data_IF_692146778319
#
_entry.id   IF_692146778319
#
_cell.length_a   1.000
_cell.length_b   1.000
_cell.length_c   1.000
_cell.angle_alpha   90.00
_cell.angle_beta   90.00
_cell.angle_gamma   90.00
#
_symmetry.space_group_name_H-M   'P 1'
#
loop_
_entity.id
_entity.type
_entity.pdbx_description
1 polymer ?
#
# COMPACT_ATOMS: atom_id res chain seq x y z
N UNK A 1 56.91 -24.52 -88.44
CA UNK A 1 56.27 -25.96 -88.47
C UNK A 1 54.85 -26.07 -87.52
N UNK A 2 54.21 -26.64 -88.45
CA UNK A 2 52.81 -25.94 -87.65
C UNK A 2 52.08 -27.54 -86.57
N UNK A 3 52.07 -26.70 -85.50
CA UNK A 3 51.20 -27.28 -84.47
C UNK A 3 50.54 -26.79 -83.86
N UNK A 4 48.68 -26.40 -83.99
CA UNK A 4 47.53 -27.26 -83.88
C UNK A 4 47.35 -27.25 -81.87
N UNK A 5 46.37 -27.20 -82.09
CA UNK A 5 45.05 -28.06 -80.91
C UNK A 5 44.84 -27.37 -79.78
N UNK A 6 43.33 -26.68 -80.06
CA UNK A 6 42.51 -26.33 -79.28
C UNK A 6 42.21 -26.77 -77.81
N UNK A 7 42.03 -26.33 -76.35
CA UNK A 7 40.55 -26.21 -75.80
C UNK A 7 40.73 -25.54 -74.97
N UNK A 8 40.40 -24.00 -74.63
CA UNK A 8 39.77 -23.59 -73.67
C UNK A 8 38.14 -24.07 -72.90
N UNK A 9 38.49 -24.67 -71.67
CA UNK A 9 37.22 -25.01 -70.87
C UNK A 9 37.09 -23.87 -69.14
N UNK A 10 37.04 -22.68 -69.47
CA UNK A 10 36.85 -21.75 -68.40
C UNK A 10 35.64 -21.84 -67.32
N UNK A 11 36.31 -22.14 -65.96
CA UNK A 11 34.88 -21.81 -64.49
C UNK A 11 35.56 -21.60 -63.26
N UNK A 12 35.74 -19.72 -63.54
CA UNK A 12 35.95 -19.19 -61.98
C UNK A 12 35.61 -20.03 -60.70
N UNK A 13 35.68 -19.97 -59.61
CA UNK A 13 36.57 -18.56 -59.27
C UNK A 13 37.02 -19.36 -57.05
N UNK A 14 37.76 -18.32 -56.18
CA UNK A 14 37.60 -18.84 -55.42
C UNK A 14 37.78 -18.49 -53.99
N UNK A 15 37.52 -19.25 -52.53
CA UNK A 15 37.70 -18.80 -50.94
C UNK A 15 37.40 -19.76 -50.60
N UNK A 16 38.51 -20.39 -49.42
CA UNK A 16 38.27 -19.73 -48.60
C UNK A 16 39.12 -20.81 -47.04
N UNK A 17 40.20 -20.11 -46.91
CA UNK A 17 40.73 -19.68 -45.70
C UNK A 17 40.34 -20.72 -44.08
N UNK A 18 41.32 -21.03 -43.54
CA UNK A 18 41.35 -21.64 -41.87
C UNK A 18 40.48 -22.48 -41.46
N UNK A 19 40.57 -23.95 -41.41
CA UNK A 19 39.84 -24.23 -39.68
C UNK A 19 40.76 -24.96 -39.28
N UNK A 20 41.43 -24.53 -38.03
CA UNK A 20 42.40 -25.75 -36.63
C UNK A 20 41.84 -24.88 -36.22
N UNK A 21 41.56 -23.59 -35.26
CA UNK A 21 41.57 -23.40 -34.00
C UNK A 21 40.65 -22.94 -33.92
N UNK A 22 38.96 -24.11 -32.97
CA UNK A 22 37.70 -23.26 -32.17
C UNK A 22 37.59 -24.35 -30.96
N UNK A 23 39.05 -24.91 -30.38
CA UNK A 23 38.17 -25.63 -29.30
C UNK A 23 39.20 -25.14 -28.08
N UNK A 24 39.14 -24.13 -27.63
CA UNK A 24 38.63 -23.76 -26.01
C UNK A 24 38.61 -22.44 -25.66
N UNK A 25 37.27 -21.64 -25.89
CA UNK A 25 36.76 -20.55 -25.21
C UNK A 25 35.27 -20.30 -25.20
N UNK A 26 34.66 -21.72 -23.89
CA UNK A 26 33.53 -21.28 -23.82
C UNK A 26 33.42 -20.41 -23.06
N UNK A 27 32.91 -19.02 -22.77
CA UNK A 27 32.67 -17.86 -22.16
C UNK A 27 31.33 -18.69 -21.34
N UNK A 28 32.09 -18.51 -20.02
CA UNK A 28 31.01 -18.92 -18.35
C UNK A 28 30.15 -17.80 -18.97
N UNK A 29 28.88 -18.85 -19.34
CA UNK A 29 27.92 -17.78 -19.07
C UNK A 29 27.48 -17.40 -17.11
N UNK A 30 27.84 -16.76 -16.96
CA UNK A 30 27.45 -16.13 -15.42
C UNK A 30 26.66 -15.66 -15.31
N UNK A 31 25.29 -16.27 -14.55
CA UNK A 31 23.98 -16.37 -14.09
C UNK A 31 23.94 -15.03 -13.93
N UNK A 32 22.97 -14.03 -14.54
CA UNK A 32 22.69 -12.91 -14.64
C UNK A 32 22.27 -12.70 -13.48
N UNK A 33 23.11 -12.05 -12.43
CA UNK A 33 22.52 -11.03 -11.13
C UNK A 33 21.88 -10.81 -10.85
N UNK A 34 20.51 -11.18 -9.86
CA UNK A 34 19.12 -11.19 -9.55
C UNK A 34 19.45 -9.85 -9.59
N UNK A 35 18.46 -8.61 -10.34
CA UNK A 35 18.26 -6.98 -9.77
C UNK A 35 17.53 -7.46 -8.59
N UNK A 36 17.92 -6.95 -7.70
CA UNK A 36 17.17 -6.44 -6.40
C UNK A 36 16.28 -5.59 -6.84
N UNK A 37 15.05 -6.16 -7.45
CA UNK A 37 13.70 -5.04 -7.74
C UNK A 37 13.01 -4.43 -6.24
N UNK A 38 13.77 -2.71 -6.68
CA UNK A 38 13.15 -2.34 -5.72
C UNK A 38 11.74 -2.45 -5.52
N UNK A 39 11.11 -2.10 -4.03
CA UNK A 39 9.57 -2.27 -3.80
C UNK A 39 8.69 -0.70 -4.80
N UNK A 40 7.96 -1.53 -5.58
CA UNK A 40 7.02 -0.29 -6.07
C UNK A 40 6.40 1.28 -5.18
N UNK A 41 6.44 2.04 -5.46
CA UNK A 41 6.03 3.22 -4.64
C UNK A 41 4.17 2.92 -4.64
N UNK A 42 3.99 3.13 -3.01
CA UNK A 42 2.07 2.62 -3.03
C UNK A 42 1.25 3.73 -4.36
N UNK A 43 0.32 2.66 -4.78
CA UNK A 43 -0.50 3.18 -6.56
C UNK A 43 -1.75 4.11 -5.31
N UNK A 44 -1.57 4.22 -4.44
CA UNK A 44 -3.03 4.65 -3.94
C UNK A 44 -2.64 5.34 -2.39
N UNK A 45 -3.20 6.99 -2.63
CA UNK A 45 -3.33 7.51 -2.05
C UNK A 45 -5.13 8.20 -0.77
N UNK A 46 -4.94 7.40 0.58
CA UNK A 46 -5.87 6.93 0.70
C UNK A 46 -6.20 8.67 1.83
N UNK A 47 -7.39 9.41 1.08
CA UNK A 47 -8.44 10.22 2.02
C UNK A 47 -8.85 9.99 3.25
N UNK A 48 -7.69 10.13 4.69
CA UNK A 48 -8.24 9.95 6.16
C UNK A 48 -8.56 10.85 6.81
N UNK A 49 -9.17 12.22 6.23
CA UNK A 49 -10.10 13.26 6.53
C UNK A 49 -11.59 12.64 7.65
N UNK A 50 -11.16 13.19 8.81
CA UNK A 50 -12.36 12.79 9.34
C UNK A 50 -14.00 13.71 9.13
N UNK A 51 -15.00 13.23 9.07
CA UNK A 51 -15.99 13.51 8.82
C UNK A 51 -16.77 13.33 10.16
N UNK A 52 -17.13 14.62 10.73
CA UNK A 52 -18.14 14.73 11.86
C UNK A 52 -19.51 13.79 11.45
N UNK A 53 -20.31 12.94 12.57
CA UNK A 53 -21.56 12.61 12.70
C UNK A 53 -22.30 14.04 12.77
N UNK A 54 -23.14 13.40 11.74
CA UNK A 54 -24.56 14.40 11.59
C UNK A 54 -25.65 14.95 12.85
N UNK A 55 -25.42 13.44 13.76
CA UNK A 55 -26.70 13.20 14.58
C UNK A 55 -26.33 13.73 15.76
N UNK A 56 -27.20 13.36 17.52
CA UNK A 56 -27.14 14.26 17.88
C UNK A 56 -25.89 14.98 18.95
N UNK A 57 -25.18 15.24 19.83
CA UNK A 57 -24.10 15.52 21.08
C UNK A 57 -24.95 14.96 22.36
N UNK A 58 -24.52 14.19 22.47
CA UNK A 58 -25.07 13.59 24.52
C UNK A 58 -23.67 13.88 24.93
N UNK A 59 -23.83 14.81 25.91
CA UNK A 59 -22.96 15.31 26.58
C UNK A 59 -23.07 14.27 27.84
N UNK A 60 -21.82 13.99 28.68
CA UNK A 60 -22.18 13.45 29.94
C UNK A 60 -20.84 14.30 30.66
N UNK A 61 -21.11 14.52 31.76
CA UNK A 61 -19.68 15.37 33.12
C UNK A 61 -19.85 14.04 33.69
N UNK A 62 -18.75 14.64 34.10
CA UNK A 62 -17.82 13.87 35.21
C UNK A 62 -18.88 13.70 36.13
N UNK A 63 -18.88 12.04 36.95
CA UNK A 63 -20.05 11.79 37.40
C UNK A 63 -21.54 11.64 36.75
N UNK A 64 -21.59 11.73 35.63
CA UNK A 64 -22.69 11.48 34.51
C UNK A 64 -23.15 10.04 34.55
N UNK A 65 -23.83 9.79 34.08
CA UNK A 65 -24.73 8.06 33.60
C UNK A 65 -23.94 8.13 32.17
N UNK A 66 -23.04 7.40 32.09
CA UNK A 66 -22.60 7.15 30.61
C UNK A 66 -23.54 5.63 30.25
N UNK A 67 -24.50 4.85 31.42
CA UNK A 67 -25.01 4.16 30.38
C UNK A 67 -26.47 4.36 30.08
N UNK A 68 -26.82 5.51 30.74
CA UNK A 68 -28.12 6.02 29.97
C UNK A 68 -28.05 6.63 28.91
N UNK A 69 -26.55 7.33 28.50
CA UNK A 69 -25.98 8.18 27.39
C UNK A 69 -26.25 6.73 25.95
N UNK A 70 -25.36 5.47 26.49
CA UNK A 70 -25.20 4.30 25.77
C UNK A 70 -26.75 3.76 25.25
N UNK A 71 -27.54 3.93 26.44
CA UNK A 71 -28.82 3.67 25.92
C UNK A 71 -29.77 4.36 25.66
N UNK A 72 -30.05 5.51 25.73
CA UNK A 72 -30.39 7.00 24.67
C UNK A 72 -29.66 6.99 23.08
N UNK A 73 -28.18 6.49 23.06
CA UNK A 73 -27.79 7.08 21.76
C UNK A 73 -28.31 6.08 20.51
N UNK A 74 -28.14 6.92 19.30
CA UNK A 74 -28.74 6.23 18.11
C UNK A 74 -27.88 6.34 16.72
N UNK A 75 -27.31 5.62 15.89
CA UNK A 75 -26.77 5.51 14.54
C UNK A 75 -26.66 7.07 14.24
N UNK A 76 -25.53 7.53 14.05
CA UNK A 76 -25.04 8.53 13.86
C UNK A 76 -25.03 9.45 15.15
N UNK A 77 -25.54 9.14 16.50
CA UNK A 77 -24.94 10.38 17.59
C UNK A 77 -23.93 10.40 18.05
N UNK A 78 -23.02 11.44 18.77
CA UNK A 78 -21.64 11.94 19.61
C UNK A 78 -22.32 11.72 20.80
N UNK A 79 -21.54 10.77 21.59
CA UNK A 79 -21.16 10.91 22.98
C UNK A 79 -20.35 11.66 23.16
N UNK A 80 -20.38 12.38 24.02
CA UNK A 80 -19.01 13.02 24.83
C UNK A 80 -18.83 13.37 26.02
N UNK A 81 -17.68 12.65 26.19
CA UNK A 81 -17.57 12.22 27.62
C UNK A 81 -16.44 13.49 28.57
N UNK A 82 -16.61 13.62 29.15
CA UNK A 82 -15.83 15.00 29.87
C UNK A 82 -14.40 14.60 30.09
N UNK A 83 -13.58 15.65 29.87
CA UNK A 83 -12.12 15.36 29.52
C UNK A 83 -11.45 15.23 31.00
N UNK A 84 -10.77 14.03 31.08
CA UNK A 84 -10.07 14.16 32.28
C UNK A 84 -11.02 12.99 33.78
N UNK A 85 -12.01 12.88 33.31
CA UNK A 85 -13.05 12.36 34.20
C UNK A 85 -12.82 10.77 33.89
N UNK A 86 -12.87 10.28 34.90
CA UNK A 86 -12.94 8.13 34.70
C UNK A 86 -14.68 8.16 35.02
N UNK A 87 -14.81 7.47 33.88
CA UNK A 87 -15.78 6.46 33.95
C UNK A 87 -15.50 4.51 34.38
N UNK A 88 -15.87 4.84 35.80
CA UNK A 88 -15.97 3.24 36.03
C UNK A 88 -17.16 2.60 36.09
N UNK A 89 -16.50 1.52 35.72
CA UNK A 89 -17.83 0.23 35.60
C UNK A 89 -18.11 -0.84 34.47
N UNK A 90 -18.76 -2.07 34.43
CA UNK A 90 -19.25 -2.49 33.69
C UNK A 90 -19.85 -2.09 32.58
N UNK A 91 -19.48 -1.49 30.94
CA UNK A 91 -20.70 -0.78 30.81
C UNK A 91 -21.04 -2.50 29.65
N UNK A 92 -22.62 -2.23 29.62
CA UNK A 92 -23.11 -2.68 28.37
C UNK A 92 -23.43 -2.25 27.64
N UNK A 93 -23.10 -2.61 26.47
CA UNK A 93 -23.31 -2.13 25.11
C UNK A 93 -24.21 -2.93 24.39
N UNK A 94 -26.13 -1.99 24.75
CA UNK A 94 -26.77 -3.48 23.84
C UNK A 94 -26.93 -2.99 22.71
N UNK A 95 -27.97 -3.89 22.04
CA UNK A 95 -28.39 -4.15 20.30
C UNK A 95 -29.10 -3.09 19.92
N UNK A 96 -28.15 -1.71 19.24
CA UNK A 96 -28.96 -0.66 18.98
C UNK A 96 -29.67 -1.01 17.16
N UNK A 97 -30.77 -0.33 16.97
CA UNK A 97 -31.84 -0.57 15.84
C UNK A 97 -30.97 1.25 15.26
N UNK A 98 -31.00 0.71 13.43
CA UNK A 98 -30.61 2.12 12.80
C UNK A 98 -29.54 1.88 11.98
N UNK A 99 -28.68 2.72 11.36
CA UNK A 99 -27.75 2.22 10.56
C UNK A 99 -27.07 3.44 10.94
N UNK A 100 -25.35 3.25 11.04
CA UNK A 100 -24.74 4.34 10.79
C UNK A 100 -23.58 4.02 12.22
N UNK A 101 -22.70 4.91 12.55
CA UNK A 101 -21.79 4.67 13.51
C UNK A 101 -22.34 5.68 15.34
N UNK A 102 -22.51 4.83 16.31
CA UNK A 102 -22.32 6.17 17.42
C UNK A 102 -20.90 5.81 17.86
N UNK A 103 -20.62 7.13 17.98
CA UNK A 103 -19.42 7.72 18.02
C UNK A 103 -18.90 8.26 19.83
N UNK A 104 -18.05 7.64 20.52
CA UNK A 104 -17.96 8.00 21.67
C UNK A 104 -16.78 8.65 21.75
N UNK A 105 -16.70 10.34 21.98
CA UNK A 105 -15.25 10.95 22.10
C UNK A 105 -15.21 11.73 23.24
N UNK A 106 -14.00 12.10 23.79
CA UNK A 106 -13.91 13.12 24.91
C UNK A 106 -14.34 14.41 24.10
N UNK A 107 -14.85 14.87 25.26
CA UNK A 107 -14.83 16.62 25.14
C UNK A 107 -13.62 17.28 24.75
N UNK A 108 -12.40 17.08 24.89
CA UNK A 108 -11.85 17.88 24.27
C UNK A 108 -11.26 18.33 22.99
N UNK A 109 -11.00 19.54 23.44
CA UNK A 109 -11.32 20.27 21.38
C UNK A 109 -10.10 19.10 20.69
N UNK A 110 -10.57 19.26 19.47
CA UNK A 110 -9.10 18.89 18.41
C UNK A 110 -8.18 19.15 18.26
N UNK A 111 -8.17 20.29 18.11
CA UNK A 111 -6.95 21.01 18.60
C UNK A 111 -5.65 20.94 20.06
N UNK A 112 -6.47 20.11 20.76
CA UNK A 112 -5.56 19.83 21.91
C UNK A 112 -5.05 18.54 21.12
N UNK A 113 -5.61 17.14 20.25
CA UNK A 113 -4.98 16.23 19.46
C UNK A 113 -3.41 16.31 18.34
N UNK A 114 -2.81 15.68 18.99
CA UNK A 114 -1.82 16.08 18.11
C UNK A 114 -2.29 15.92 16.01
N UNK A 115 -1.82 16.36 15.35
CA UNK A 115 -2.37 17.00 13.82
C UNK A 115 -2.28 15.46 13.76
N UNK A 116 -2.57 14.98 12.54
CA UNK A 116 -2.63 13.90 12.09
C UNK A 116 -1.18 13.29 11.25
N UNK A 117 -0.94 12.22 11.30
CA UNK A 117 0.60 11.50 11.34
C UNK A 117 1.57 11.49 12.47
N UNK A 118 0.60 12.50 14.03
CA UNK A 118 1.73 12.57 14.97
C UNK A 118 1.40 11.16 16.05
N UNK A 119 1.81 10.38 16.77
CA UNK A 119 2.03 9.67 17.37
C UNK A 119 1.67 10.33 18.76
N UNK A 120 0.21 9.62 19.53
CA UNK A 120 0.71 10.33 21.07
C UNK A 120 1.62 9.77 22.03
N UNK A 121 2.80 10.34 22.62
CA UNK A 121 3.27 9.73 23.49
C UNK A 121 3.00 10.17 25.08
#
# INVERSE_FOLDING_TARGET
MFVAGQAIRVRTLPALLIVAVAMLSRPALLPAANASVLPERPRVILDTTYVPPTGRTLAVPAGGDLQAALNAAVGGDVITLQAGATFSGPFTLPNKSGTGWIIVRTSAADSTLPPPGTRIT
#
